data_IF_353869996640
#
_entry.id   IF_353869996640
#
_cell.length_a   1.000
_cell.length_b   1.000
_cell.length_c   1.000
_cell.angle_alpha   90.00
_cell.angle_beta   90.00
_cell.angle_gamma   90.00
#
_symmetry.space_group_name_H-M   'P 1'
#
loop_
_entity.id
_entity.type
_entity.pdbx_description
1 polymer ?
#
# COMPACT_ATOMS: atom_id res chain seq x y z
N UNK A 1 -2.77 23.95 -4.25
CA UNK A 1 -3.31 23.08 -2.78
C UNK A 1 -2.31 23.86 -1.80
N UNK A 2 -2.93 23.87 -0.53
CA UNK A 2 -1.64 24.22 0.22
C UNK A 2 -1.95 22.66 1.25
N UNK A 3 -0.73 22.49 1.77
CA UNK A 3 -1.26 21.31 2.51
C UNK A 3 0.31 21.94 3.70
N UNK A 4 -0.84 21.70 4.78
CA UNK A 4 -0.02 21.55 6.12
C UNK A 4 0.48 20.59 6.79
N UNK A 5 1.98 20.73 7.23
CA UNK A 5 2.66 20.09 7.53
C UNK A 5 2.61 19.93 9.48
N UNK A 6 2.27 19.15 10.19
CA UNK A 6 2.46 19.06 11.45
C UNK A 6 3.63 18.52 11.98
N UNK A 7 4.19 19.30 12.48
CA UNK A 7 5.92 18.45 13.02
C UNK A 7 5.08 17.11 14.01
N UNK A 8 4.49 17.18 15.08
CA UNK A 8 3.97 16.01 15.26
C UNK A 8 3.47 15.02 14.78
N UNK A 9 3.06 15.11 13.70
CA UNK A 9 3.06 13.74 12.46
C UNK A 9 3.53 13.08 11.62
N UNK A 10 4.70 14.40 11.79
CA UNK A 10 6.35 13.97 10.66
C UNK A 10 6.73 12.49 11.41
N UNK A 11 7.12 11.89 12.16
CA UNK A 11 7.53 10.58 13.08
C UNK A 11 6.13 10.27 14.04
N UNK A 12 4.90 10.44 13.54
CA UNK A 12 3.77 10.02 14.24
C UNK A 12 3.41 8.41 14.49
N UNK A 13 2.37 8.22 15.43
CA UNK A 13 2.43 6.71 15.71
C UNK A 13 1.79 5.92 14.17
N UNK A 14 1.43 6.12 13.33
CA UNK A 14 1.26 5.68 12.13
C UNK A 14 2.15 5.58 11.07
N UNK A 15 3.35 6.58 11.32
CA UNK A 15 4.35 6.48 10.38
C UNK A 15 4.92 5.35 11.49
N UNK A 16 5.40 5.67 12.49
CA UNK A 16 6.38 4.39 13.28
C UNK A 16 5.18 2.57 12.55
N UNK A 17 4.08 3.05 12.68
CA UNK A 17 3.24 1.48 12.96
C UNK A 17 3.40 0.94 11.68
N UNK A 18 3.48 1.78 10.49
CA UNK A 18 4.31 1.32 9.04
C UNK A 18 5.50 0.84 8.96
N UNK A 19 6.60 1.65 9.57
CA UNK A 19 7.96 0.82 10.25
C UNK A 19 8.11 -0.41 10.85
N UNK A 20 7.34 -0.56 11.90
CA UNK A 20 7.26 -1.77 12.67
C UNK A 20 6.60 -3.28 11.92
N UNK A 21 5.98 -2.74 11.10
CA UNK A 21 4.79 -3.79 10.34
C UNK A 21 5.67 -4.30 9.12
N UNK A 22 6.39 -3.17 8.41
CA UNK A 22 7.22 -3.08 7.03
C UNK A 22 8.34 -3.60 7.47
N UNK A 23 9.17 -3.56 8.66
CA UNK A 23 10.43 -4.05 9.06
C UNK A 23 11.20 -2.52 8.10
N UNK A 24 11.08 -1.66 7.64
CA UNK A 24 11.57 -0.90 6.79
C UNK A 24 11.52 0.51 7.16
N UNK A 25 12.77 1.17 7.54
CA UNK A 25 13.46 3.04 7.88
C UNK A 25 12.85 3.07 6.48
N UNK A 26 11.67 4.37 6.26
CA UNK A 26 11.32 5.21 5.61
C UNK A 26 12.03 6.70 5.41
N UNK A 27 12.85 6.74 6.59
CA UNK A 27 13.85 8.38 6.02
C UNK A 27 15.10 7.51 5.39
N UNK A 28 15.27 6.29 5.38
CA UNK A 28 16.22 5.83 4.48
C UNK A 28 16.32 6.34 2.67
N UNK A 29 14.95 6.43 2.60
CA UNK A 29 14.92 6.64 1.31
C UNK A 29 15.10 8.17 1.02
N UNK A 30 15.80 8.80 -0.26
CA UNK A 30 16.16 10.20 -0.54
C UNK A 30 15.36 10.51 -1.84
N UNK A 31 14.26 9.85 -2.01
CA UNK A 31 13.52 10.13 -3.02
C UNK A 31 14.15 10.27 -4.54
N UNK A 32 15.07 9.57 -5.04
CA UNK A 32 15.50 9.29 -5.98
C UNK A 32 15.17 8.83 -7.22
N UNK A 33 13.52 8.31 -7.38
CA UNK A 33 12.70 7.87 -8.20
C UNK A 33 12.46 6.48 -9.25
N UNK A 34 13.87 5.56 -8.60
CA UNK A 34 14.45 4.73 -9.65
C UNK A 34 13.10 3.36 -9.12
N UNK A 35 12.42 3.70 -7.91
CA UNK A 35 11.34 2.30 -7.89
C UNK A 35 10.02 2.54 -8.28
N UNK A 36 10.02 4.02 -8.86
CA UNK A 36 8.79 4.56 -10.04
C UNK A 36 9.04 3.86 -11.12
N UNK A 37 10.17 4.70 -11.94
CA UNK A 37 10.43 4.81 -13.01
C UNK A 37 10.71 3.23 -13.38
N UNK A 38 11.00 1.82 -12.50
CA UNK A 38 10.49 0.06 -12.96
C UNK A 38 9.39 -0.37 -12.46
N UNK A 39 8.53 0.77 -11.81
CA UNK A 39 7.18 -0.30 -11.40
C UNK A 39 7.04 -0.52 -12.67
N UNK A 40 5.92 -1.79 -12.77
CA UNK A 40 5.29 -1.91 -14.23
C UNK A 40 3.86 -1.62 -13.93
N UNK A 41 3.11 -1.47 -12.71
CA UNK A 41 1.78 -0.79 -12.23
C UNK A 41 1.87 0.46 -12.29
N UNK A 42 2.70 1.05 -12.14
CA UNK A 42 2.83 3.08 -12.20
C UNK A 42 1.89 3.59 -13.09
N UNK A 43 1.55 2.69 -14.08
CA UNK A 43 0.36 3.71 -15.10
C UNK A 43 -1.40 3.74 -14.79
N UNK A 44 -1.11 2.87 -13.64
CA UNK A 44 -2.33 2.51 -13.09
C UNK A 44 -2.47 2.99 -11.90
N UNK A 45 -1.65 3.88 -10.88
CA UNK A 45 -1.55 3.82 -9.80
C UNK A 45 -1.91 5.58 -9.61
N UNK A 46 -2.96 6.21 -8.94
CA UNK A 46 -3.15 7.45 -8.82
C UNK A 46 -1.90 8.26 -7.83
N UNK A 47 -0.98 7.35 -7.15
CA UNK A 47 -0.19 8.07 -6.15
C UNK A 47 1.36 7.43 -6.63
N UNK A 48 2.41 7.98 -7.40
CA UNK A 48 4.03 6.75 -7.88
C UNK A 48 4.67 6.48 -6.97
N UNK A 49 5.03 4.70 -6.60
CA UNK A 49 5.81 4.50 -5.53
C UNK A 49 6.69 5.41 -4.83
N UNK A 50 7.23 6.08 -5.50
CA UNK A 50 8.51 7.00 -4.43
C UNK A 50 7.88 8.21 -3.77
N UNK A 51 6.60 8.32 -4.11
CA UNK A 51 5.12 9.64 -3.65
C UNK A 51 4.58 8.95 -2.08
N UNK A 52 4.77 7.75 -2.51
CA UNK A 52 4.03 6.42 -0.85
C UNK A 52 4.62 7.06 -0.16
N UNK A 53 6.15 6.78 -0.22
CA UNK A 53 7.29 7.05 0.70
C UNK A 53 7.47 8.81 1.56
N UNK A 54 7.39 9.02 0.36
CA UNK A 54 7.60 10.40 0.30
C UNK A 54 6.43 11.12 1.47
N UNK A 55 4.87 10.93 1.10
CA UNK A 55 3.77 11.32 2.08
C UNK A 55 3.86 10.53 3.17
N UNK A 56 4.41 9.60 3.16
CA UNK A 56 4.70 8.73 4.91
C UNK A 56 6.08 9.24 5.56
N UNK A 57 7.10 9.92 5.07
CA UNK A 57 8.13 11.14 5.68
C UNK A 57 7.41 11.69 5.59
N UNK A 58 6.43 12.94 5.22
CA UNK A 58 5.73 13.78 5.61
C UNK A 58 4.64 14.03 7.15
N UNK A 59 4.60 12.47 7.18
CA UNK A 59 3.33 12.28 8.04
C UNK A 59 1.93 12.34 7.49
N UNK A 60 1.81 11.94 6.24
CA UNK A 60 0.77 12.42 5.33
C UNK A 60 0.26 11.41 5.25
N UNK A 61 0.29 10.07 6.21
CA UNK A 61 -0.40 8.58 6.23
C UNK A 61 -1.84 8.75 5.50
N UNK A 62 -2.75 9.34 6.12
CA UNK A 62 -4.13 9.52 5.65
C UNK A 62 -3.92 9.52 4.45
N UNK A 63 -3.27 10.14 3.35
CA UNK A 63 -3.18 10.49 2.43
C UNK A 63 -2.79 8.82 1.32
N UNK A 64 -1.71 8.50 2.14
CA UNK A 64 -1.19 7.13 1.37
C UNK A 64 -2.26 5.46 1.63
N UNK A 65 -2.93 6.20 2.80
CA UNK A 65 -4.19 4.89 3.25
C UNK A 65 -5.71 5.27 2.63
N UNK A 66 -5.74 5.89 1.92
CA UNK A 66 -6.82 6.42 0.97
C UNK A 66 -6.29 6.05 -0.33
N UNK A 67 -5.14 6.33 -0.74
CA UNK A 67 -4.50 5.99 -2.06
C UNK A 67 -5.26 4.65 -2.93
N UNK A 68 -5.18 4.27 -4.32
CA UNK A 68 -5.63 3.17 -4.76
C UNK A 68 -4.19 2.55 -5.34
N UNK A 69 -3.31 3.49 -4.84
CA UNK A 69 -1.63 2.63 -5.59
C UNK A 69 -1.33 1.36 -4.70
N UNK A 70 -1.45 1.80 -3.36
CA UNK A 70 -1.23 0.05 -2.12
C UNK A 70 -2.19 -1.36 -2.62
N UNK A 71 -2.81 -1.53 -3.69
CA UNK A 71 -3.90 -2.07 -3.68
C UNK A 71 -3.41 -2.38 -5.26
N UNK A 72 -2.91 -1.47 -5.68
CA UNK A 72 -2.35 -1.97 -7.55
C UNK A 72 -1.11 -2.28 -7.48
N UNK A 73 -0.55 -2.20 -6.07
CA UNK A 73 0.91 -2.97 -6.20
C UNK A 73 0.97 -4.51 -5.96
N UNK A 74 1.64 -5.23 -7.15
CA UNK A 74 1.50 -6.43 -7.45
C UNK A 74 2.69 -7.53 -6.40
N UNK A 75 3.21 -6.43 -5.43
CA UNK A 75 4.78 -7.43 -5.15
C UNK A 75 5.68 -7.93 -5.30
N UNK A 76 6.49 -7.56 -6.84
CA UNK A 76 6.69 -8.13 -7.28
C UNK A 76 8.30 -7.71 -7.67
N UNK A 77 8.77 -7.17 -6.46
CA UNK A 77 9.66 -6.32 -6.06
C UNK A 77 10.89 -5.73 -6.78
N UNK A 78 10.43 -5.34 -8.11
CA UNK A 78 11.08 -4.55 -8.35
C UNK A 78 11.80 -3.09 -8.41
N UNK A 79 10.86 -2.44 -7.13
CA UNK A 79 11.28 -1.34 -6.71
C UNK A 79 12.43 -1.51 -5.83
N UNK A 80 12.76 -3.25 -5.04
CA UNK A 80 13.75 -3.24 -3.67
C UNK A 80 14.83 -3.52 -4.92
N UNK A 81 15.01 -4.31 -6.07
CA UNK A 81 15.98 -4.47 -7.17
C UNK A 81 16.70 -3.54 -7.53
N UNK A 82 15.84 -2.28 -7.56
CA UNK A 82 16.28 -1.31 -8.06
C UNK A 82 16.80 0.31 -6.91
N UNK A 83 16.52 -0.42 -5.67
CA UNK A 83 16.96 1.11 -4.66
C UNK A 83 18.44 0.78 -4.27
N UNK A 84 18.77 2.05 -3.99
CA UNK A 84 20.42 2.27 -3.83
C UNK A 84 20.73 1.89 -2.48
N UNK A 85 19.38 2.06 -1.72
CA UNK A 85 19.43 2.17 0.26
C UNK A 85 18.64 1.33 0.28
N UNK A 86 18.52 0.43 -0.68
CA UNK A 86 17.64 -0.88 0.17
C UNK A 86 16.23 -1.22 0.98
N UNK A 87 15.76 -0.24 0.58
CA UNK A 87 14.13 -0.03 0.70
C UNK A 87 13.40 -0.84 -0.15
N UNK A 88 12.60 -1.45 0.36
CA UNK A 88 11.59 -2.76 0.39
C UNK A 88 10.31 -1.84 0.23
N UNK A 89 10.43 -1.32 -0.62
CA UNK A 89 8.67 -0.30 -0.88
C UNK A 89 7.79 -1.58 -0.89
N UNK A 90 7.50 -2.96 -1.72
CA UNK A 90 6.76 -3.89 -1.60
C UNK A 90 6.16 -4.10 -0.34
N UNK A 91 7.18 -4.74 0.76
CA UNK A 91 6.46 -4.38 2.42
C UNK A 91 6.20 -3.24 2.98
N UNK A 92 6.06 -1.72 2.48
CA UNK A 92 5.38 -0.83 2.71
C UNK A 92 3.99 -0.85 2.51
N UNK A 93 4.10 -1.24 0.96
CA UNK A 93 2.77 -1.44 0.76
C UNK A 93 1.58 -2.48 1.44
N UNK A 94 2.42 -3.73 1.64
CA UNK A 94 1.55 -4.65 2.28
C UNK A 94 1.39 -4.04 3.78
N UNK A 95 2.18 -3.37 4.62
CA UNK A 95 1.80 -2.68 5.89
C UNK A 95 0.82 -1.51 6.10
N UNK A 96 0.85 -0.85 4.56
CA UNK A 96 -0.31 -0.17 4.67
C UNK A 96 -1.74 -0.65 4.25
N UNK A 97 -2.04 -1.71 3.14
CA UNK A 97 -2.83 -2.23 3.54
C UNK A 97 -3.38 -3.23 4.20
N UNK A 98 -2.78 -3.53 5.46
CA UNK A 98 -2.42 -4.32 6.77
C UNK A 98 -3.41 -3.30 7.80
N UNK A 99 -2.65 -1.88 7.84
CA UNK A 99 -3.49 -1.35 8.65
C UNK A 99 -4.60 -0.63 8.17
N UNK A 100 -4.95 -0.86 6.82
CA UNK A 100 -6.34 -0.16 6.25
C UNK A 100 -7.33 -1.03 6.54
N UNK A 101 -6.94 -2.41 6.51
CA UNK A 101 -7.59 -3.65 6.88
C UNK A 101 -8.03 -4.05 8.05
N UNK A 102 -7.00 -3.39 9.34
CA UNK A 102 -7.12 -3.53 10.58
C UNK A 102 -8.63 -2.46 10.76
N UNK A 103 -8.49 -1.48 10.30
CA UNK A 103 -9.44 -0.01 10.66
C UNK A 103 -10.50 -0.71 10.03
N UNK A 104 -11.01 -0.94 8.66
CA UNK A 104 -12.15 -1.11 7.77
C UNK A 104 -12.72 -2.17 7.92
N UNK A 105 -11.89 -3.31 8.07
CA UNK A 105 -13.03 -4.83 8.34
C UNK A 105 -12.72 -5.42 6.66
N UNK A 106 -13.22 -6.89 6.52
CA UNK A 106 -13.94 -6.89 5.18
C UNK A 106 -15.17 -6.95 5.32
N UNK A 107 -15.21 -6.63 4.28
CA UNK A 107 -16.50 -5.92 3.57
C UNK A 107 -17.45 -6.47 2.35
N UNK A 108 -16.63 -7.45 1.45
CA UNK A 108 -16.54 -8.20 0.94
C UNK A 108 -17.87 -9.49 1.50
N UNK A 109 -19.18 -9.63 1.41
CA UNK A 109 -20.28 -10.66 1.35
C UNK A 109 -20.81 -11.36 0.16
N UNK A 110 -19.83 -12.52 0.00
CA UNK A 110 -20.02 -13.26 -1.05
C UNK A 110 -21.43 -13.56 -1.52
N UNK A 111 -22.28 -13.82 -0.75
CA UNK A 111 -23.83 -13.58 -0.81
C UNK A 111 -24.21 -12.41 -1.43
N UNK A 112 -24.06 -11.27 -1.17
CA UNK A 112 -24.26 -9.95 -2.06
C UNK A 112 -23.91 -9.70 -3.20
N UNK A 113 -23.02 -10.21 -3.50
CA UNK A 113 -22.46 -10.26 -5.05
C UNK A 113 -23.63 -10.86 -6.10
N UNK A 114 -23.71 -10.00 -6.97
CA UNK A 114 -25.10 -10.35 -8.34
C UNK A 114 -23.86 -12.01 -8.91
N UNK A 115 -25.40 -12.40 -9.24
CA UNK A 115 -24.49 -13.47 -10.19
C UNK A 115 -23.92 -13.41 -11.47
N UNK A 116 -24.38 -12.50 -11.98
CA UNK A 116 -23.56 -12.01 -13.27
C UNK A 116 -22.44 -11.64 -12.92
N UNK A 117 -22.11 -11.13 -12.01
CA UNK A 117 -20.42 -10.32 -11.37
C UNK A 117 -19.95 -11.82 -11.24
N UNK A 118 -20.24 -12.76 -10.46
CA UNK A 118 -19.82 -13.97 -10.11
C UNK A 118 -19.21 -14.67 -11.23
N UNK A 119 -19.78 -14.67 -12.30
CA UNK A 119 -19.39 -15.49 -13.55
C UNK A 119 -17.79 -14.73 -14.68
N UNK A 120 -18.12 -13.13 -13.55
CA UNK A 120 -16.75 -12.52 -14.70
C UNK A 120 -15.58 -12.89 -13.71
N UNK A 121 -15.43 -12.86 -12.41
CA UNK A 121 -14.50 -13.13 -11.77
C UNK A 121 -13.66 -14.37 -11.85
N UNK A 122 -12.63 -14.69 -11.83
CA UNK A 122 -11.68 -15.58 -11.72
C UNK A 122 -11.92 -16.44 -10.62
N UNK A 123 -12.72 -18.11 -10.54
CA UNK A 123 -13.00 -18.91 -9.79
C UNK A 123 -11.59 -18.73 -8.15
N UNK A 124 -10.37 -18.74 -8.60
CA UNK A 124 -9.41 -18.60 -7.35
C UNK A 124 -10.21 -16.96 -6.65
N UNK A 125 -10.35 -16.39 -7.19
CA UNK A 125 -10.79 -14.28 -5.89
C UNK A 125 -11.55 -15.06 -5.14
N UNK A 126 -12.71 -16.16 -5.68
CA UNK A 126 -13.72 -16.73 -4.17
C UNK A 126 -13.02 -17.44 -3.27
N UNK A 127 -11.88 -18.39 -3.98
CA UNK A 127 -11.49 -19.30 -2.97
C UNK A 127 -10.19 -18.60 -1.85
N UNK A 128 -9.80 -17.62 -2.48
CA UNK A 128 -9.19 -16.27 -1.44
C UNK A 128 -9.92 -15.87 -0.61
N UNK A 129 -10.73 -15.58 -1.03
CA UNK A 129 -12.05 -15.00 0.04
C UNK A 129 -12.49 -15.51 0.77
N UNK A 130 -12.39 -16.86 0.82
CA UNK A 130 -13.50 -17.68 1.54
C UNK A 130 -12.64 -18.25 2.81
N UNK A 131 -11.13 -18.51 1.87
CA UNK A 131 -10.32 -18.68 3.03
C UNK A 131 -9.84 -18.16 4.09
N UNK A 132 -9.92 -16.56 4.04
CA UNK A 132 -10.23 -15.54 5.44
C UNK A 132 -11.13 -15.80 6.13
N UNK A 133 -12.34 -16.42 6.09
CA UNK A 133 -13.28 -16.83 6.87
C UNK A 133 -13.37 -17.91 7.59
N UNK A 134 -12.87 -18.71 6.88
CA UNK A 134 -12.71 -20.64 7.31
C UNK A 134 -11.26 -20.72 8.20
N UNK A 135 -10.35 -19.40 8.67
CA UNK A 135 -9.50 -20.12 9.38
C UNK A 135 -9.87 -19.61 11.03
#
# INVERSE_FOLDING_TARGET
MRVYLHASKVQGDLVRLIEEISGQDLLACYQCGECSAGCPAAFAMDMLPNQVIRFAQLGLVDKVLNADTPWFCAACQTCYTRCPKGVDLSRIMEAIREIWLKEHGDYLDVNAIPPEKLAEFPQLAYIAGFRKYTA
#
